data_IF_712989546794
#
_entry.id   IF_712989546794
#
_cell.length_a   1.000
_cell.length_b   1.000
_cell.length_c   1.000
_cell.angle_alpha   90.00
_cell.angle_beta   90.00
_cell.angle_gamma   90.00
#
_symmetry.space_group_name_H-M   'P 1'
#
loop_
_entity.id
_entity.type
_entity.pdbx_description
1 polymer ?
#
# COMPACT_ATOMS: atom_id res chain seq x y z
N UNK A 1 -21.42 -45.04 -22.32
CA UNK A 1 -22.02 -46.48 -22.31
C UNK A 1 -23.25 -46.42 -21.82
N UNK A 2 -23.93 -47.09 -22.46
CA UNK A 2 -25.80 -46.14 -21.80
C UNK A 2 -26.44 -47.01 -21.73
N UNK A 3 -26.59 -48.58 -21.88
CA UNK A 3 -27.28 -50.12 -22.23
C UNK A 3 -27.16 -50.61 -20.80
N UNK A 4 -27.12 -50.64 -19.60
CA UNK A 4 -27.12 -51.84 -18.62
C UNK A 4 -28.33 -51.43 -17.34
N UNK A 5 -29.54 -50.26 -17.28
CA UNK A 5 -30.26 -50.24 -15.97
C UNK A 5 -31.27 -49.93 -16.32
N UNK A 6 -31.85 -51.42 -17.18
CA UNK A 6 -33.28 -51.31 -17.73
C UNK A 6 -34.14 -52.64 -17.23
N UNK A 7 -33.43 -53.17 -16.01
CA UNK A 7 -33.96 -54.26 -15.26
C UNK A 7 -33.80 -54.42 -14.10
N UNK A 8 -34.55 -53.84 -13.69
CA UNK A 8 -34.75 -53.84 -12.28
C UNK A 8 -36.29 -52.81 -11.90
N UNK A 9 -37.53 -52.83 -12.55
CA UNK A 9 -38.40 -52.44 -12.22
C UNK A 9 -39.17 -53.31 -12.79
N UNK A 10 -39.67 -54.35 -11.28
CA UNK A 10 -40.92 -55.27 -11.62
C UNK A 10 -41.16 -55.16 -10.12
N UNK A 11 -42.16 -55.42 -9.42
CA UNK A 11 -42.67 -55.46 -8.26
C UNK A 11 -42.88 -54.67 -7.00
N UNK A 12 -43.99 -53.45 -7.42
CA UNK A 12 -44.19 -53.02 -5.84
C UNK A 12 -46.26 -52.78 -6.41
N UNK A 13 -46.60 -54.57 -6.42
CA UNK A 13 -47.65 -53.97 -6.30
C UNK A 13 -48.73 -53.72 -5.43
N UNK A 14 -49.56 -52.43 -5.35
CA UNK A 14 -50.02 -51.99 -4.30
C UNK A 14 -51.40 -52.79 -4.45
N UNK A 15 -51.39 -53.61 -3.20
CA UNK A 15 -52.95 -54.35 -2.98
C UNK A 15 -53.70 -53.75 -1.84
N UNK A 16 -54.83 -52.64 -2.37
CA UNK A 16 -55.64 -51.97 -0.83
C UNK A 16 -56.91 -53.06 -0.80
N UNK A 17 -56.47 -53.74 0.06
CA UNK A 17 -57.56 -54.32 0.98
C UNK A 17 -58.00 -53.77 2.29
N UNK A 18 -59.20 -53.38 2.04
CA UNK A 18 -60.46 -53.11 3.12
C UNK A 18 -60.91 -54.95 3.58
N UNK A 19 -60.35 -55.09 4.60
CA UNK A 19 -61.47 -55.50 5.61
C UNK A 19 -61.15 -55.79 7.03
N UNK A 20 -62.08 -55.52 7.66
CA UNK A 20 -61.73 -55.70 9.59
C UNK A 20 -62.12 -57.41 9.46
N UNK A 21 -60.65 -57.92 10.14
CA UNK A 21 -61.19 -59.48 11.22
C UNK A 21 -60.14 -58.92 12.38
N UNK A 22 -60.42 -58.45 13.54
CA UNK A 22 -59.45 -59.29 14.68
C UNK A 22 -59.28 -60.39 14.69
N UNK A 23 -58.54 -60.86 14.72
CA UNK A 23 -57.61 -62.12 14.80
C UNK A 23 -56.30 -62.06 15.77
N UNK A 24 -55.92 -62.43 16.88
CA UNK A 24 -54.82 -62.28 18.03
C UNK A 24 -54.01 -63.16 17.04
N UNK A 25 -53.22 -62.55 16.84
CA UNK A 25 -51.78 -63.32 15.84
C UNK A 25 -50.15 -62.54 16.71
N UNK A 26 -49.71 -63.81 17.17
CA UNK A 26 -48.05 -63.95 17.47
C UNK A 26 -47.60 -62.48 17.05
N UNK A 27 -46.75 -62.57 18.39
CA UNK A 27 -45.28 -61.80 18.48
C UNK A 27 -44.01 -61.86 17.30
N UNK A 28 -44.72 -62.65 16.48
CA UNK A 28 -43.88 -62.43 15.02
C UNK A 28 -43.81 -61.35 14.17
N UNK A 29 -45.20 -61.40 14.50
CA UNK A 29 -45.53 -60.29 13.09
C UNK A 29 -44.92 -59.40 12.94
N UNK A 30 -44.54 -58.70 14.21
CA UNK A 30 -44.22 -57.23 15.00
C UNK A 30 -42.62 -57.42 14.42
N UNK A 31 -42.17 -58.32 14.23
CA UNK A 31 -40.65 -57.85 14.30
C UNK A 31 -40.45 -57.67 12.91
N UNK A 32 -41.12 -58.56 11.79
CA UNK A 32 -40.93 -58.62 10.61
C UNK A 32 -41.59 -57.38 9.91
N UNK A 33 -42.49 -56.76 10.37
CA UNK A 33 -42.81 -55.95 10.22
C UNK A 33 -41.82 -54.36 10.75
N UNK A 34 -41.65 -54.54 11.36
CA UNK A 34 -40.33 -53.88 12.18
C UNK A 34 -38.93 -53.61 11.18
N UNK A 35 -38.31 -55.17 10.26
CA UNK A 35 -37.40 -55.22 9.68
C UNK A 35 -37.49 -54.75 8.47
N UNK A 36 -39.19 -55.06 7.73
CA UNK A 36 -39.03 -54.43 6.57
C UNK A 36 -39.37 -53.01 6.85
N UNK A 37 -39.83 -51.92 7.56
CA UNK A 37 -39.98 -50.56 7.51
C UNK A 37 -38.34 -50.05 7.41
N UNK A 38 -37.41 -50.74 8.13
CA UNK A 38 -36.63 -49.99 8.25
C UNK A 38 -35.62 -50.54 7.19
N UNK A 39 -35.63 -51.75 6.25
CA UNK A 39 -35.28 -51.52 4.70
C UNK A 39 -35.69 -50.83 3.97
N UNK A 40 -37.06 -50.75 3.93
CA UNK A 40 -38.32 -49.22 3.19
C UNK A 40 -37.42 -47.79 3.51
N UNK A 41 -37.11 -48.04 5.01
CA UNK A 41 -36.78 -46.52 5.25
C UNK A 41 -35.49 -46.54 4.69
N UNK A 42 -34.35 -47.36 4.30
CA UNK A 42 -33.30 -47.32 3.91
C UNK A 42 -33.34 -47.25 2.37
N UNK A 43 -34.23 -48.05 1.43
CA UNK A 43 -34.13 -47.97 0.23
C UNK A 43 -35.01 -47.00 -0.18
N UNK A 44 -36.02 -46.40 -0.04
CA UNK A 44 -36.37 -45.04 -0.27
C UNK A 44 -36.17 -43.80 -0.13
N UNK A 45 -34.57 -43.92 0.77
CA UNK A 45 -33.85 -42.62 0.82
C UNK A 45 -32.18 -42.38 0.07
N UNK A 46 -31.66 -44.09 0.30
CA UNK A 46 -30.70 -44.15 -0.46
C UNK A 46 -29.82 -43.44 -1.94
N UNK A 47 -30.88 -43.24 -2.49
CA UNK A 47 -30.04 -42.48 -3.75
C UNK A 47 -30.49 -40.88 -4.19
N UNK A 48 -31.54 -40.40 -2.99
CA UNK A 48 -31.88 -39.29 -2.49
C UNK A 48 -31.23 -38.18 -2.40
N UNK A 49 -31.59 -36.98 -1.97
CA UNK A 49 -30.95 -35.81 -1.44
C UNK A 49 -30.27 -36.34 -0.04
N UNK A 50 -29.14 -35.46 0.03
CA UNK A 50 -27.92 -35.52 1.12
C UNK A 50 -28.78 -35.60 2.34
N UNK A 51 -29.47 -35.01 2.40
CA UNK A 51 -30.43 -35.70 3.93
C UNK A 51 -31.12 -36.78 4.08
N UNK A 52 -31.89 -37.52 3.00
CA UNK A 52 -32.02 -38.63 2.51
C UNK A 52 -30.73 -39.34 2.61
N UNK A 53 -29.70 -39.23 2.13
CA UNK A 53 -28.40 -40.30 2.02
C UNK A 53 -28.28 -40.35 3.51
N UNK A 54 -28.44 -39.50 4.97
CA UNK A 54 -28.10 -39.56 6.08
C UNK A 54 -29.53 -40.10 6.91
N UNK A 55 -30.76 -40.20 6.30
CA UNK A 55 -32.05 -41.04 7.36
C UNK A 55 -31.43 -42.62 6.48
N UNK A 56 -31.22 -42.71 5.53
CA UNK A 56 -30.82 -44.11 4.63
C UNK A 56 -29.26 -44.36 5.32
N UNK A 57 -28.61 -43.70 5.69
CA UNK A 57 -27.02 -44.47 5.98
C UNK A 57 -27.33 -44.56 8.14
N UNK A 58 -28.33 -44.15 8.62
CA UNK A 58 -29.05 -44.38 10.05
C UNK A 58 -29.70 -45.54 9.78
N UNK A 59 -30.73 -45.53 9.15
CA UNK A 59 -31.47 -47.07 8.66
C UNK A 59 -30.87 -48.08 8.27
N UNK A 60 -29.91 -48.20 7.59
CA UNK A 60 -28.80 -48.66 6.77
C UNK A 60 -27.97 -49.33 8.02
N UNK A 61 -27.30 -48.27 8.64
CA UNK A 61 -26.43 -48.76 10.07
C UNK A 61 -27.28 -49.86 11.32
N UNK A 62 -28.31 -49.28 11.39
CA UNK A 62 -29.42 -50.14 12.40
C UNK A 62 -29.81 -51.38 12.01
N UNK A 63 -30.15 -51.93 10.70
CA UNK A 63 -30.43 -52.81 9.95
C UNK A 63 -29.39 -53.91 9.65
N UNK A 64 -28.31 -53.51 9.80
CA UNK A 64 -26.92 -54.17 9.69
C UNK A 64 -27.23 -54.51 10.58
N UNK A 65 -27.10 -53.21 12.17
CA UNK A 65 -26.65 -54.16 13.67
C UNK A 65 -27.59 -55.07 14.17
N UNK A 66 -29.38 -54.96 13.44
CA UNK A 66 -30.05 -55.56 14.45
C UNK A 66 -30.09 -57.11 14.02
N UNK A 67 -29.58 -57.14 11.86
CA UNK A 67 -30.61 -58.40 11.28
C UNK A 67 -29.01 -58.91 10.63
N UNK A 68 -28.20 -58.49 10.86
CA UNK A 68 -26.91 -58.64 10.30
C UNK A 68 -26.10 -59.60 10.57
N UNK A 69 -26.81 -60.83 11.58
CA UNK A 69 -26.18 -61.64 11.76
C UNK A 69 -27.42 -63.59 11.29
N UNK A 70 -28.50 -62.94 10.91
CA UNK A 70 -29.66 -63.25 10.43
C UNK A 70 -29.15 -64.26 8.90
N UNK A 71 -29.35 -65.33 8.52
CA UNK A 71 -28.78 -65.90 7.29
C UNK A 71 -29.56 -65.58 5.99
N UNK A 72 -30.92 -65.01 5.98
CA UNK A 72 -32.03 -64.84 5.03
C UNK A 72 -31.87 -63.30 4.83
N UNK A 73 -31.24 -62.79 5.70
CA UNK A 73 -31.32 -61.33 5.55
C UNK A 73 -29.56 -60.76 4.80
N UNK A 74 -29.37 -61.98 4.19
CA UNK A 74 -27.68 -62.24 3.88
C UNK A 74 -27.73 -61.03 2.65
N UNK A 75 -28.73 -60.89 1.69
CA UNK A 75 -28.82 -59.98 0.30
C UNK A 75 -28.99 -59.01 0.73
N UNK A 76 -29.95 -58.50 1.70
CA UNK A 76 -30.04 -56.84 2.17
C UNK A 76 -29.21 -56.41 3.28
N UNK A 77 -28.23 -57.04 3.61
CA UNK A 77 -27.12 -56.74 4.43
C UNK A 77 -25.91 -56.59 3.96
N UNK A 78 -25.51 -56.94 2.62
CA UNK A 78 -24.15 -57.28 1.72
C UNK A 78 -24.80 -55.78 1.15
N UNK A 79 -25.77 -55.62 0.34
CA UNK A 79 -26.65 -54.64 -0.37
C UNK A 79 -25.62 -53.40 0.68
N UNK A 80 -26.43 -53.25 1.27
CA UNK A 80 -26.26 -51.98 3.03
C UNK A 80 -25.22 -52.16 2.93
N UNK A 81 -24.50 -52.86 2.87
CA UNK A 81 -22.85 -52.77 3.94
C UNK A 81 -22.07 -52.29 3.07
N UNK A 82 -22.25 -52.47 1.19
CA UNK A 82 -21.19 -51.87 0.30
C UNK A 82 -21.77 -50.66 -0.12
N UNK A 83 -22.81 -49.90 0.41
CA UNK A 83 -23.50 -48.47 0.16
C UNK A 83 -22.88 -47.99 0.95
N UNK A 84 -22.89 -48.64 2.40
CA UNK A 84 -22.76 -47.46 3.58
C UNK A 84 -21.49 -45.92 3.67
N UNK A 85 -20.17 -47.00 2.61
CA UNK A 85 -19.29 -46.27 2.31
C UNK A 85 -19.11 -45.17 1.19
N UNK A 86 -20.24 -45.43 0.22
CA UNK A 86 -20.45 -44.19 -0.63
C UNK A 86 -21.72 -43.28 -0.26
N UNK A 87 -22.29 -43.74 0.45
CA UNK A 87 -23.40 -42.36 1.32
C UNK A 87 -22.73 -41.67 2.34
N UNK A 88 -21.70 -42.33 3.63
CA UNK A 88 -20.37 -41.50 3.91
C UNK A 88 -19.98 -40.55 2.90
N UNK A 89 -18.91 -40.94 2.30
CA UNK A 89 -18.54 -40.41 0.99
C UNK A 89 -19.21 -39.22 0.71
N UNK A 90 -20.78 -39.33 0.17
CA UNK A 90 -21.31 -38.21 -0.71
C UNK A 90 -21.70 -37.20 0.64
N UNK A 91 -22.18 -37.65 1.87
CA UNK A 91 -22.26 -36.76 3.17
C UNK A 91 -20.93 -36.04 3.43
N UNK A 92 -20.10 -36.68 3.41
CA UNK A 92 -18.95 -35.69 3.47
C UNK A 92 -18.27 -34.64 2.28
N UNK A 93 -18.69 -34.91 1.13
CA UNK A 93 -18.46 -34.33 0.18
C UNK A 93 -19.22 -32.99 0.13
N UNK A 94 -20.66 -33.01 0.41
CA UNK A 94 -21.65 -31.92 0.53
C UNK A 94 -21.30 -30.89 1.86
N UNK A 95 -21.17 -31.74 2.92
CA UNK A 95 -20.42 -30.87 4.35
C UNK A 95 -19.24 -30.22 3.56
N UNK A 96 -18.31 -30.45 3.02
CA UNK A 96 -17.00 -29.64 2.55
C UNK A 96 -17.61 -28.66 1.42
N UNK A 97 -18.64 -29.15 0.58
CA UNK A 97 -18.77 -28.25 -0.11
C UNK A 97 -19.53 -26.72 0.21
N UNK A 98 -20.83 -27.02 1.40
CA UNK A 98 -20.93 -26.09 2.09
C UNK A 98 -20.44 -25.20 2.78
N UNK A 99 -19.20 -25.56 3.45
CA UNK A 99 -18.20 -25.33 4.36
C UNK A 99 -17.42 -24.11 3.42
N UNK A 100 -16.62 -24.83 2.04
CA UNK A 100 -16.37 -23.73 0.99
C UNK A 100 -16.81 -22.47 0.48
N UNK A 101 -18.18 -23.25 0.15
CA UNK A 101 -19.79 -22.18 -0.21
C UNK A 101 -19.61 -21.00 0.84
N UNK A 102 -19.67 -21.13 2.28
CA UNK A 102 -19.97 -20.09 3.39
C UNK A 102 -18.38 -19.60 3.20
N UNK A 103 -17.51 -20.17 2.83
CA UNK A 103 -16.00 -19.26 3.29
C UNK A 103 -15.91 -18.13 1.87
N UNK A 104 -16.36 -18.79 0.72
CA UNK A 104 -16.37 -18.08 -0.61
C UNK A 104 -17.15 -17.04 -0.40
N UNK A 105 -18.72 -17.48 0.53
CA UNK A 105 -19.64 -15.73 0.66
C UNK A 105 -19.19 -14.83 1.18
N UNK A 106 -18.14 -15.14 2.19
CA UNK A 106 -17.55 -14.54 3.41
C UNK A 106 -16.41 -13.85 3.09
N UNK A 107 -15.42 -13.68 2.38
CA UNK A 107 -14.69 -13.73 1.08
C UNK A 107 -15.20 -12.19 0.47
N UNK A 108 -16.13 -12.90 -0.69
CA UNK A 108 -16.72 -12.19 -1.54
C UNK A 108 -17.64 -10.77 -1.01
N UNK A 109 -17.99 -11.20 0.39
CA UNK A 109 -18.56 -10.01 1.51
C UNK A 109 -17.36 -8.99 1.88
N UNK A 110 -16.61 -9.71 2.42
CA UNK A 110 -15.50 -8.84 2.96
C UNK A 110 -14.26 -7.51 1.66
N UNK A 111 -14.18 -8.13 0.17
CA UNK A 111 -13.80 -7.61 -0.71
C UNK A 111 -15.16 -6.88 -1.27
N UNK A 112 -16.56 -7.09 -1.75
CA UNK A 112 -17.57 -6.14 -1.88
C UNK A 112 -17.68 -5.07 -0.44
N UNK A 113 -17.33 -5.12 0.84
CA UNK A 113 -17.39 -3.93 1.47
C UNK A 113 -16.11 -2.98 1.39
N UNK A 114 -14.72 -3.70 1.12
CA UNK A 114 -13.76 -3.13 1.08
C UNK A 114 -14.29 -2.07 -0.34
N UNK A 115 -14.32 -2.45 -1.53
CA UNK A 115 -14.66 -2.00 -2.92
C UNK A 115 -15.26 -0.76 -2.53
N UNK A 116 -16.70 -1.23 -2.33
CA UNK A 116 -17.91 -0.13 -1.97
C UNK A 116 -17.25 1.05 -1.11
N UNK A 117 -16.63 0.80 0.06
CA UNK A 117 -15.91 1.93 0.64
C UNK A 117 -14.85 2.37 0.26
N UNK A 118 -14.14 1.89 -1.21
CA UNK A 118 -12.93 2.50 -1.65
C UNK A 118 -13.68 3.74 -2.67
N UNK A 119 -14.98 2.80 -3.43
CA UNK A 119 -15.82 3.67 -4.40
C UNK A 119 -16.43 5.09 -3.57
N UNK A 120 -16.92 4.92 -2.52
CA UNK A 120 -17.34 5.91 -1.82
C UNK A 120 -16.79 6.83 -0.88
N UNK A 121 -15.80 6.57 -0.99
CA UNK A 121 -14.39 7.33 -0.62
C UNK A 121 -14.74 7.40 1.57
N UNK A 122 -15.10 5.67 1.96
CA UNK A 122 -15.28 5.68 3.41
C UNK A 122 -14.19 4.97 3.58
N UNK A 123 -13.38 5.92 3.89
CA UNK A 123 -12.07 5.67 4.22
C UNK A 123 -11.78 5.16 5.75
N UNK A 124 -12.23 5.24 6.68
CA UNK A 124 -12.71 4.42 8.49
C UNK A 124 -12.91 3.06 7.62
N UNK A 125 -13.67 2.86 7.00
CA UNK A 125 -14.40 1.39 6.71
C UNK A 125 -13.42 0.12 5.40
N UNK A 126 -12.71 1.45 4.48
CA UNK A 126 -11.63 0.68 3.53
C UNK A 126 -10.31 0.39 4.45
N UNK A 127 -10.11 0.90 5.45
CA UNK A 127 -8.95 0.87 6.43
C UNK A 127 -9.66 -0.34 7.54
N UNK A 128 -10.56 -0.70 7.92
CA UNK A 128 -10.67 -2.15 8.53
C UNK A 128 -10.95 -2.91 8.04
N UNK A 129 -12.06 -3.13 6.47
CA UNK A 129 -11.97 -4.33 5.81
C UNK A 129 -10.53 -4.95 5.04
N UNK A 130 -9.79 -3.47 5.00
CA UNK A 130 -8.27 -3.90 4.19
C UNK A 130 -7.74 -4.82 5.30
N UNK A 131 -7.48 -4.11 6.71
CA UNK A 131 -6.81 -4.85 7.47
C UNK A 131 -7.36 -6.59 8.13
N UNK A 132 -9.14 -6.42 7.95
CA UNK A 132 -9.47 -7.83 7.63
C UNK A 132 -8.90 -8.65 6.83
N UNK A 133 -8.90 -8.02 5.34
CA UNK A 133 -8.29 -9.16 4.13
C UNK A 133 -6.82 -9.34 4.36
N UNK A 134 -6.22 -8.26 4.70
CA UNK A 134 -4.63 -8.92 4.67
C UNK A 134 -4.14 -9.82 6.15
N UNK A 135 -5.15 -9.87 7.04
CA UNK A 135 -5.28 -10.93 8.32
C UNK A 135 -5.12 -12.12 7.36
N UNK A 136 -6.06 -12.45 6.40
CA UNK A 136 -6.16 -13.92 5.39
C UNK A 136 -5.48 -13.92 4.55
N UNK A 137 -4.74 -12.55 3.64
CA UNK A 137 -4.22 -12.59 2.28
C UNK A 137 -3.19 -11.43 2.78
N UNK A 138 -2.06 -11.40 3.93
CA UNK A 138 -0.88 -10.47 4.24
C UNK A 138 0.29 -10.38 2.64
N UNK A 139 -0.03 -10.98 1.85
CA UNK A 139 0.76 -10.33 0.68
C UNK A 139 -0.14 -9.80 -0.53
N UNK A 140 -1.24 -9.33 -0.19
CA UNK A 140 -2.45 -8.93 -1.47
C UNK A 140 -1.88 -6.75 -1.50
N UNK A 141 -0.71 -6.98 -2.37
CA UNK A 141 -0.19 -5.73 -2.52
C UNK A 141 -0.91 -4.58 -2.70
N UNK A 142 -1.76 -4.88 -3.50
CA UNK A 142 -2.82 -4.04 -3.88
C UNK A 142 -3.58 -3.38 -2.87
N UNK A 143 -4.38 -4.37 -1.93
CA UNK A 143 -4.74 -3.77 -0.79
C UNK A 143 -3.73 -3.07 -0.06
N UNK A 144 -2.61 -2.84 0.21
CA UNK A 144 -1.58 -2.66 0.89
C UNK A 144 -1.32 -0.88 0.18
N UNK A 145 -1.33 -0.99 -1.13
CA UNK A 145 -1.23 -0.05 -1.77
C UNK A 145 -2.07 0.64 -2.10
N UNK A 146 -3.45 0.83 -2.21
CA UNK A 146 -4.54 1.16 -1.94
C UNK A 146 -4.32 1.91 0.14
N UNK A 147 -4.26 1.40 0.65
CA UNK A 147 -4.24 1.66 2.26
C UNK A 147 -3.25 2.47 2.25
N UNK A 148 -2.02 2.39 1.88
CA UNK A 148 -0.73 3.04 1.87
C UNK A 148 -0.41 4.65 0.83
N UNK A 149 -1.78 4.85 -0.06
CA UNK A 149 -1.93 5.76 -0.95
C UNK A 149 -2.83 7.09 -0.39
N UNK A 150 -4.09 6.59 0.75
CA UNK A 150 -5.22 7.24 0.75
C UNK A 150 -4.77 8.60 1.63
N UNK A 151 -4.02 8.18 2.66
CA UNK A 151 -3.37 9.59 3.18
C UNK A 151 -2.71 10.86 2.72
N UNK A 152 -1.90 10.60 1.35
CA UNK A 152 -1.22 11.47 0.70
C UNK A 152 -2.85 12.39 0.34
N UNK A 153 -3.59 11.63 -0.51
CA UNK A 153 -4.72 12.63 -0.92
C UNK A 153 -5.32 13.32 -0.14
N UNK A 154 -5.87 12.72 0.73
CA UNK A 154 -6.71 14.08 2.56
C UNK A 154 -6.05 14.70 2.95
N UNK A 155 -4.47 14.47 2.80
CA UNK A 155 -3.81 15.44 3.93
C UNK A 155 -3.17 16.87 2.75
N UNK A 156 -3.54 16.53 1.41
CA UNK A 156 -3.29 17.20 0.65
C UNK A 156 -4.93 18.60 0.03
N UNK A 157 -5.85 17.53 1.29
CA UNK A 157 -6.96 18.49 1.08
C UNK A 157 -7.10 20.14 1.43
N UNK A 158 -8.03 20.82 1.68
CA UNK A 158 -8.70 21.76 2.30
C UNK A 158 -9.53 22.36 2.89
N UNK A 159 -9.82 22.56 4.08
CA UNK A 159 -8.46 21.84 5.30
C UNK A 159 -8.14 20.55 5.04
N UNK A 160 -6.96 19.88 5.27
CA UNK A 160 -6.35 18.83 5.56
C UNK A 160 -6.51 17.85 6.40
N UNK A 161 -6.91 16.97 6.09
CA UNK A 161 -7.54 15.28 6.59
C UNK A 161 -6.17 14.88 7.05
N UNK A 162 -5.98 14.67 8.29
CA UNK A 162 -4.88 13.80 9.00
C UNK A 162 -5.42 12.49 9.67
N UNK A 163 -6.14 12.13 10.06
CA UNK A 163 -7.00 11.43 10.52
C UNK A 163 -6.20 10.09 10.45
N UNK A 164 -5.94 9.56 8.99
CA UNK A 164 -5.21 8.49 7.92
C UNK A 164 -4.01 8.62 7.76
N UNK A 165 -2.95 9.45 8.58
CA UNK A 165 -1.74 9.54 8.30
C UNK A 165 -1.14 8.44 8.87
N UNK A 166 -0.88 8.55 10.23
CA UNK A 166 -0.37 6.92 10.57
C UNK A 166 -0.48 5.49 10.12
N UNK A 167 -1.79 5.36 9.52
CA UNK A 167 -2.37 4.07 9.39
C UNK A 167 -1.77 3.67 7.75
N UNK A 168 -1.60 5.41 7.06
CA UNK A 168 -1.20 5.50 5.32
C UNK A 168 0.31 5.36 5.91
N UNK A 169 0.91 5.61 6.40
CA UNK A 169 2.20 5.48 6.76
C UNK A 169 2.93 4.36 6.80
N UNK A 170 1.92 3.87 7.83
CA UNK A 170 2.35 1.86 8.11
C UNK A 170 1.94 1.20 6.90
N UNK A 171 1.21 1.08 6.18
CA UNK A 171 0.95 0.16 5.17
C UNK A 171 1.69 0.92 3.80
N UNK A 172 2.45 2.06 3.91
CA UNK A 172 3.32 2.38 2.51
C UNK A 172 4.61 1.80 3.13
N UNK A 173 4.83 1.78 4.24
CA UNK A 173 6.34 1.06 4.86
C UNK A 173 6.02 -0.06 4.63
N UNK A 174 4.90 -0.79 4.75
CA UNK A 174 4.58 -2.18 4.08
C UNK A 174 4.77 -2.56 2.88
N UNK A 175 3.75 -1.65 2.17
CA UNK A 175 3.78 -1.70 0.39
C UNK A 175 5.52 -1.66 0.10
N UNK A 176 6.43 -0.55 0.92
CA UNK A 176 7.96 -0.67 0.24
C UNK A 176 8.92 -1.75 0.47
N UNK A 177 8.41 -2.61 1.54
CA UNK A 177 8.68 -4.13 2.48
C UNK A 177 8.40 -5.15 1.01
N UNK A 178 6.85 -5.09 0.98
CA UNK A 178 6.73 -6.20 0.07
C UNK A 178 7.23 -5.97 -1.47
N UNK A 179 7.14 -4.86 -2.02
CA UNK A 179 7.93 -4.65 -3.43
C UNK A 179 9.30 -5.20 -3.21
N UNK A 180 9.97 -4.27 -2.51
CA UNK A 180 11.46 -4.68 -2.20
C UNK A 180 11.69 -6.67 -1.94
N UNK A 181 10.55 -7.37 -1.20
CA UNK A 181 10.72 -8.42 -1.03
C UNK A 181 10.33 -9.29 -1.96
N UNK A 182 10.32 -8.27 -3.33
CA UNK A 182 9.33 -9.62 -4.88
C UNK A 182 8.22 -9.86 -4.75
N UNK A 183 7.32 -9.34 -3.73
CA UNK A 183 5.80 -9.48 -4.32
C UNK A 183 5.52 -8.57 -5.41
N UNK A 184 4.56 -9.34 -6.31
CA UNK A 184 4.26 -8.64 -7.98
C UNK A 184 2.61 -9.09 -7.82
N UNK A 185 2.16 -7.38 -8.20
CA UNK A 185 0.74 -7.97 -8.91
C UNK A 185 0.54 -7.64 -9.70
N UNK A 186 -0.52 -7.78 -10.87
CA UNK A 186 -1.00 -6.93 -12.06
C UNK A 186 -0.95 -5.89 -12.34
N UNK A 187 -1.49 -4.83 -11.25
CA UNK A 187 -1.79 -3.68 -11.60
C UNK A 187 -1.28 -2.50 -10.43
N UNK A 188 -0.40 -3.38 -9.41
CA UNK A 188 0.83 -2.57 -8.23
C UNK A 188 -0.70 -1.58 -7.97
N UNK A 189 -1.86 -2.34 -7.08
CA UNK A 189 -2.76 -0.76 -6.85
C UNK A 189 -4.02 -1.34 -7.08
N UNK A 190 -5.05 -0.85 -6.69
CA UNK A 190 -6.08 -1.02 -7.50
C UNK A 190 -7.07 0.53 -7.33
N UNK A 191 -8.11 1.05 -8.92
CA UNK A 191 -8.58 2.34 -8.34
C UNK A 191 -7.95 3.73 -8.68
N UNK A 192 -8.11 4.63 -8.35
CA UNK A 192 -7.58 5.54 -8.76
C UNK A 192 -5.88 5.42 -8.07
N UNK A 193 -5.65 4.12 -7.37
CA UNK A 193 -4.59 3.58 -6.82
C UNK A 193 -3.91 2.89 -7.28
N UNK A 194 -3.81 2.68 -8.46
CA UNK A 194 -3.17 1.48 -9.76
C UNK A 194 -1.67 2.57 -10.17
N UNK A 195 -0.60 1.83 -9.57
CA UNK A 195 0.25 2.17 -10.17
C UNK A 195 0.89 1.61 -11.34
N UNK A 196 0.94 1.03 -12.00
CA UNK A 196 1.06 0.57 -12.86
C UNK A 196 0.20 1.08 -14.10
N UNK A 197 0.76 2.03 -15.43
CA UNK A 197 -0.19 2.25 -16.71
C UNK A 197 1.12 2.39 -17.42
N UNK A 198 0.56 3.34 -18.48
CA UNK A 198 0.81 3.58 -19.74
C UNK A 198 2.02 3.94 -19.67
N UNK A 199 2.60 5.46 -19.06
CA UNK A 199 3.81 5.73 -18.50
C UNK A 199 4.94 5.12 -18.05
N UNK A 200 4.10 4.11 -17.10
CA UNK A 200 5.40 3.19 -15.99
C UNK A 200 4.67 1.70 -16.36
N UNK A 201 4.77 0.88 -16.76
CA UNK A 201 4.13 -0.19 -17.62
C UNK A 201 5.11 -1.39 -16.36
N UNK A 202 6.08 -0.74 -15.78
CA UNK A 202 6.81 -2.03 -14.74
C UNK A 202 5.96 -1.88 -13.35
N UNK A 203 5.21 -0.44 -13.21
CA UNK A 203 4.00 -0.41 -12.20
C UNK A 203 4.77 -0.54 -10.43
N UNK A 204 5.55 -1.53 -10.39
CA UNK A 204 6.62 -1.27 -9.47
C UNK A 204 7.55 -0.14 -8.97
N UNK A 205 8.35 0.34 -9.71
CA UNK A 205 8.88 1.50 -9.45
C UNK A 205 8.14 2.99 -9.17
N UNK A 206 7.01 2.73 -10.33
CA UNK A 206 5.83 3.76 -9.88
C UNK A 206 5.79 3.77 -8.62
N UNK A 207 5.01 2.59 -7.95
CA UNK A 207 4.43 2.10 -6.01
C UNK A 207 5.59 2.80 -5.25
N UNK A 208 6.56 2.32 -5.44
CA UNK A 208 7.72 3.05 -4.79
C UNK A 208 7.95 4.14 -4.53
N UNK A 209 8.25 4.79 -5.74
CA UNK A 209 8.38 6.61 -5.66
C UNK A 209 7.34 7.42 -5.33
N UNK A 210 5.71 6.79 -5.35
CA UNK A 210 4.61 7.10 -4.77
C UNK A 210 4.74 7.09 -3.08
N UNK A 211 4.61 5.67 -2.49
CA UNK A 211 5.18 5.13 -1.24
C UNK A 211 6.29 5.83 -0.51
N UNK A 212 6.99 6.43 -0.77
CA UNK A 212 8.48 7.20 -0.14
C UNK A 212 7.98 8.80 -0.32
N UNK A 213 6.98 9.21 -1.48
CA UNK A 213 6.51 10.36 -1.42
C UNK A 213 5.19 10.48 -0.38
N UNK A 214 4.91 9.95 -0.21
CA UNK A 214 3.39 9.42 0.81
C UNK A 214 3.97 9.78 1.91
N UNK A 215 5.19 9.11 2.35
CA UNK A 215 5.83 8.78 3.73
C UNK A 215 6.33 9.97 4.03
N UNK A 216 7.25 11.00 3.19
CA UNK A 216 7.89 11.92 2.70
C UNK A 216 7.05 13.49 3.14
N UNK A 217 5.83 13.29 2.61
CA UNK A 217 4.89 14.74 2.49
C UNK A 217 4.72 14.82 3.79
N UNK A 218 3.77 13.47 4.05
CA UNK A 218 2.75 13.09 5.63
C UNK A 218 3.90 13.73 6.16
N UNK A 219 5.39 13.23 6.71
CA UNK A 219 6.13 13.49 7.86
C UNK A 219 6.43 14.85 7.51
N UNK A 220 6.89 15.46 6.82
CA UNK A 220 7.32 16.68 6.65
C UNK A 220 6.06 18.08 6.62
N UNK A 221 5.14 17.97 6.05
CA UNK A 221 4.30 18.69 6.25
C UNK A 221 2.58 18.64 7.21
N UNK A 222 2.59 17.35 7.86
CA UNK A 222 1.58 17.27 8.93
C UNK A 222 2.15 16.83 9.99
N UNK A 223 3.36 16.09 9.73
CA UNK A 223 3.42 15.35 10.98
C UNK A 223 4.84 16.26 12.10
N UNK A 224 5.40 17.38 11.39
CA UNK A 224 6.61 18.10 11.69
C UNK A 224 8.18 17.83 11.35
N UNK A 225 7.84 16.44 11.07
CA UNK A 225 9.32 15.53 11.25
C UNK A 225 10.06 15.82 10.36
N UNK A 226 10.33 17.33 9.81
CA UNK A 226 10.86 17.51 8.78
C UNK A 226 12.37 16.96 7.78
N UNK A 227 13.16 16.48 8.76
CA UNK A 227 14.35 16.18 8.84
C UNK A 227 14.42 14.40 8.57
N UNK A 228 13.52 14.23 9.42
CA UNK A 228 13.23 12.65 8.80
C UNK A 228 12.44 12.63 7.44
N UNK A 229 11.69 13.16 6.60
CA UNK A 229 11.07 12.83 6.11
C UNK A 229 12.12 13.15 4.48
N UNK A 230 12.84 13.80 4.90
CA UNK A 230 13.84 14.13 3.43
C UNK A 230 14.41 12.80 2.68
N UNK A 231 15.13 12.25 3.71
CA UNK A 231 15.66 10.82 2.98
C UNK A 231 14.21 9.78 2.26
N UNK A 232 13.46 10.10 2.40
CA UNK A 232 11.76 9.57 1.86
C UNK A 232 11.59 10.25 0.54
N UNK A 233 11.67 11.62 0.43
CA UNK A 233 11.37 12.08 -0.49
C UNK A 233 12.55 12.15 -1.58
N UNK A 234 13.63 12.44 -1.06
CA UNK A 234 14.69 12.13 -1.78
C UNK A 234 14.83 10.69 -2.65
N UNK A 235 14.62 9.52 -2.31
CA UNK A 235 14.19 8.11 -2.56
C UNK A 235 12.81 8.67 -3.46
N UNK A 236 11.97 8.98 -3.40
CA UNK A 236 10.56 9.36 -4.37
C UNK A 236 11.27 9.72 -5.75
N UNK A 237 12.46 10.30 -5.30
CA UNK A 237 13.12 11.14 -6.51
C UNK A 237 13.93 10.06 -7.64
N UNK A 238 14.11 9.32 -6.88
CA UNK A 238 15.33 7.86 -7.63
C UNK A 238 14.41 6.88 -8.44
N UNK A 239 13.08 6.51 -8.34
CA UNK A 239 12.29 5.73 -9.24
C UNK A 239 11.67 6.40 -10.30
N UNK A 240 11.91 5.37 -11.28
CA UNK A 240 11.21 5.71 -12.45
C UNK A 240 9.60 5.80 -12.14
N UNK A 241 8.93 6.78 -12.01
CA UNK A 241 8.67 7.03 -11.41
C UNK A 241 7.49 8.74 -11.78
N UNK A 242 6.33 8.64 -11.52
CA UNK A 242 5.86 9.68 -11.42
C UNK A 242 6.28 11.13 -10.44
N UNK A 243 6.23 10.82 -9.02
CA UNK A 243 7.45 11.71 -8.45
C UNK A 243 8.25 11.88 -8.96
N UNK A 244 9.26 11.30 -9.42
CA UNK A 244 10.51 11.92 -10.14
C UNK A 244 10.55 13.19 -11.02
N UNK A 245 9.11 13.47 -11.45
CA UNK A 245 8.79 14.91 -12.11
C UNK A 245 7.84 15.68 -11.14
N UNK A 246 8.00 15.33 -10.21
CA UNK A 246 7.15 16.49 -8.87
C UNK A 246 8.44 17.30 -8.66
N UNK A 247 8.04 18.89 -9.52
CA UNK A 247 8.85 19.52 -8.81
C UNK A 247 8.90 19.99 -7.10
N UNK A 248 7.39 20.07 -6.73
CA UNK A 248 7.49 20.25 -5.35
C UNK A 248 8.49 19.39 -4.29
N UNK A 249 8.46 17.96 -5.06
CA UNK A 249 9.49 17.23 -3.90
C UNK A 249 11.26 17.53 -3.92
N UNK A 250 11.60 18.28 -5.62
CA UNK A 250 12.84 18.94 -5.34
C UNK A 250 12.92 20.50 -4.59
N UNK A 251 11.58 21.29 -5.09
CA UNK A 251 12.02 22.14 -3.57
C UNK A 251 11.93 22.28 -2.76
N UNK A 252 11.45 20.88 -2.17
CA UNK A 252 11.14 20.30 -0.49
C UNK A 252 12.43 20.37 -0.04
N UNK A 253 13.21 19.62 -0.68
CA UNK A 253 14.66 19.17 -0.12
C UNK A 253 15.26 20.31 -0.31
N UNK A 254 15.61 21.41 -1.28
CA UNK A 254 15.91 22.62 -1.25
C UNK A 254 15.57 23.25 -0.20
N UNK A 255 14.21 23.32 0.18
CA UNK A 255 13.63 24.46 1.63
C UNK A 255 14.61 23.94 2.81
N UNK A 256 14.87 22.33 2.86
CA UNK A 256 15.15 22.10 4.20
C UNK A 256 17.24 22.80 4.12
N UNK A 257 17.89 22.47 3.15
CA UNK A 257 18.96 22.92 3.05
C UNK A 257 18.82 24.51 3.64
N UNK A 258 18.27 25.28 3.18
CA UNK A 258 18.27 26.29 3.32
C UNK A 258 17.73 26.75 4.78
N UNK A 259 16.55 25.98 5.23
CA UNK A 259 16.58 26.20 7.05
C UNK A 259 17.69 26.09 7.03
N UNK A 260 18.50 25.16 7.15
CA UNK A 260 19.46 24.11 7.70
C UNK A 260 21.24 26.27 7.49
N UNK A 261 21.00 26.37 6.36
CA UNK A 261 21.79 28.05 6.57
C UNK A 261 21.43 29.01 7.33
N UNK A 262 20.14 28.96 7.48
CA UNK A 262 19.67 30.24 7.94
C UNK A 262 19.78 29.98 9.58
N UNK A 263 19.78 28.65 10.25
CA UNK A 263 20.20 28.51 11.33
C UNK A 263 21.37 28.55 11.84
N UNK A 264 22.16 28.15 10.67
CA UNK A 264 24.15 28.41 10.45
C UNK A 264 24.01 30.04 11.10
N UNK A 265 23.30 30.90 10.69
CA UNK A 265 23.79 32.24 10.12
C UNK A 265 23.16 32.79 11.61
N UNK A 266 21.97 32.14 11.84
CA UNK A 266 21.69 32.51 13.51
C UNK A 266 22.38 31.95 14.21
N UNK A 267 23.15 31.21 14.78
CA UNK A 267 23.56 30.35 15.60
C UNK A 267 25.20 30.75 15.39
N UNK A 268 25.67 31.67 14.22
CA UNK A 268 26.82 32.26 14.08
C UNK A 268 26.79 33.69 14.64
N UNK A 269 25.84 34.31 14.13
CA UNK A 269 25.39 35.60 15.04
C UNK A 269 25.25 36.05 16.25
N UNK A 270 25.63 34.91 16.94
CA UNK A 270 25.93 34.67 18.83
C UNK A 270 26.91 34.61 19.16
N UNK A 271 28.28 34.81 17.98
CA UNK A 271 29.22 34.21 18.16
C UNK A 271 30.06 35.32 19.05
N UNK A 272 31.14 35.06 20.17
CA UNK A 272 32.55 36.32 20.41
C UNK A 272 32.82 36.92 19.61
N UNK A 273 32.29 38.48 19.16
CA UNK A 273 33.34 38.79 18.09
C UNK A 273 34.76 38.97 18.09
N UNK A 274 34.75 38.90 19.65
CA UNK A 274 36.15 39.60 20.01
C UNK A 274 37.30 38.18 20.52
N UNK A 275 36.98 37.11 20.40
CA UNK A 275 37.19 35.71 20.59
C UNK A 275 38.31 35.66 19.40
N UNK A 276 39.54 35.36 19.96
CA UNK A 276 41.13 34.97 18.88
C UNK A 276 40.73 34.30 17.84
N UNK A 277 41.02 34.80 16.67
CA UNK A 277 40.78 33.68 15.63
C UNK A 277 39.25 33.62 14.84
N UNK A 278 38.18 34.28 15.56
CA UNK A 278 37.07 34.92 15.42
C UNK A 278 37.06 34.69 13.64
N UNK A 279 37.70 35.86 12.88
CA UNK A 279 37.49 35.87 11.29
C UNK A 279 37.68 34.78 10.77
N UNK A 280 38.61 33.56 10.98
CA UNK A 280 39.01 32.40 10.42
C UNK A 280 37.80 31.74 10.65
N UNK A 281 36.94 31.39 12.27
CA UNK A 281 35.86 30.54 12.46
C UNK A 281 34.91 31.21 11.45
N UNK A 282 34.70 32.69 11.04
CA UNK A 282 33.45 33.32 10.21
C UNK A 282 33.72 32.40 9.26
N UNK A 283 34.94 32.64 8.48
CA UNK A 283 35.17 32.24 6.79
C UNK A 283 34.86 30.80 6.53
N UNK A 284 35.52 29.74 7.99
CA UNK A 284 35.04 28.49 7.83
C UNK A 284 33.53 28.10 7.73
N UNK A 285 32.63 29.00 8.45
CA UNK A 285 31.49 28.67 8.71
C UNK A 285 30.64 29.32 7.41
N UNK A 286 30.94 30.34 7.03
CA UNK A 286 30.63 30.55 5.55
C UNK A 286 31.17 29.46 4.68
N UNK A 287 31.48 29.35 4.10
CA UNK A 287 32.95 28.12 3.31
C UNK A 287 31.44 26.39 3.68
N UNK A 288 31.04 26.11 4.73
CA UNK A 288 30.26 25.19 5.10
C UNK A 288 28.73 26.11 4.90
N UNK A 289 28.03 26.61 4.40
CA UNK A 289 27.12 27.77 4.57
C UNK A 289 26.83 27.72 2.94
N UNK A 290 27.72 27.94 2.03
CA UNK A 290 28.12 28.18 0.78
C UNK A 290 28.21 26.12 0.30
N UNK A 291 28.25 25.59 0.89
CA UNK A 291 28.13 24.21 0.84
C UNK A 291 27.04 23.73 0.53
N UNK A 292 26.14 24.12 1.70
CA UNK A 292 24.87 23.37 1.71
C UNK A 292 24.06 24.55 0.77
N UNK A 293 24.25 25.36 0.44
CA UNK A 293 23.68 26.67 -0.47
C UNK A 293 23.83 25.36 -1.72
N UNK A 294 25.02 25.09 -2.49
CA UNK A 294 24.97 24.25 -3.20
C UNK A 294 24.42 22.67 -3.62
N UNK A 295 23.70 22.46 -2.52
CA UNK A 295 22.77 21.82 -2.75
C UNK A 295 21.72 21.94 -2.75
N UNK A 296 21.33 23.25 -2.50
CA UNK A 296 20.05 23.81 -2.24
C UNK A 296 19.60 24.10 -3.90
N UNK A 297 21.13 24.96 -4.31
CA UNK A 297 20.65 25.31 -5.65
C UNK A 297 21.07 24.15 -6.75
N UNK A 298 21.17 22.77 -6.27
CA UNK A 298 21.05 21.92 -6.90
C UNK A 298 19.75 20.96 -6.99
N UNK A 299 19.00 21.28 -5.81
CA UNK A 299 17.50 20.75 -5.69
C UNK A 299 16.53 21.71 -6.05
N UNK A 300 16.77 22.82 -6.10
CA UNK A 300 16.06 24.13 -6.63
C UNK A 300 16.10 24.26 -8.26
N UNK A 301 17.41 23.90 -9.07
CA UNK A 301 17.86 23.91 -10.21
C UNK A 301 16.57 22.68 -11.08
N UNK A 302 16.53 21.20 -10.35
CA UNK A 302 15.64 20.68 -11.07
C UNK A 302 14.35 20.72 -10.87
N UNK A 303 13.60 21.29 -9.84
CA UNK A 303 12.42 21.95 -9.75
C UNK A 303 12.22 22.84 -10.84
N UNK A 304 13.48 24.07 -11.31
CA UNK A 304 12.85 24.96 -12.21
C UNK A 304 13.04 24.40 -13.85
N UNK A 305 13.79 23.21 -13.47
CA UNK A 305 13.65 23.09 -15.00
C UNK A 305 12.22 22.03 -15.48
N UNK A 306 11.87 21.19 -14.39
CA UNK A 306 10.52 21.01 -14.26
C UNK A 306 9.13 22.13 -14.42
N UNK A 307 8.93 22.69 -13.93
CA UNK A 307 8.39 23.92 -13.90
C UNK A 307 8.40 25.08 -15.28
N UNK A 308 9.66 24.73 -15.97
CA UNK A 308 9.52 25.19 -17.01
C UNK A 308 9.87 24.39 -18.14
N UNK A 309 9.69 23.35 -17.97
CA UNK A 309 9.37 22.56 -18.92
C UNK A 309 8.06 21.86 -19.27
N UNK A 310 7.00 22.41 -18.14
CA UNK A 310 5.61 22.22 -17.92
C UNK A 310 5.05 23.52 -18.54
N UNK A 311 4.20 23.20 -19.59
CA UNK A 311 3.06 24.67 -19.98
C UNK A 311 2.16 24.83 -19.18
N UNK A 312 2.02 23.87 -18.48
CA UNK A 312 0.36 23.88 -17.94
C UNK A 312 0.90 24.24 -15.97
N UNK A 313 2.54 24.60 -15.74
CA UNK A 313 2.46 25.10 -14.16
C UNK A 313 2.06 26.74 -14.23
N UNK A 314 1.96 27.07 -13.13
CA UNK A 314 1.07 28.41 -12.33
C UNK A 314 2.72 29.32 -12.54
N UNK A 315 2.05 31.00 -13.36
CA UNK A 315 3.15 31.21 -13.54
C UNK A 315 3.94 31.71 -12.34
N UNK A 316 2.88 32.00 -11.45
CA UNK A 316 3.76 32.30 -10.21
C UNK A 316 4.05 31.53 -9.34
N UNK A 317 4.27 30.05 -9.61
CA UNK A 317 4.57 28.92 -9.07
C UNK A 317 6.41 28.74 -9.56
N UNK A 318 6.27 29.06 -11.12
CA UNK A 318 7.29 29.22 -11.75
C UNK A 318 8.18 30.13 -11.19
N UNK A 319 7.76 31.56 -11.42
CA UNK A 319 8.31 32.21 -10.70
C UNK A 319 9.21 32.44 -9.04
N UNK A 320 8.12 32.13 -8.60
CA UNK A 320 8.25 31.91 -7.03
C UNK A 320 9.86 30.87 -6.65
N UNK A 321 9.57 29.75 -7.98
CA UNK A 321 11.25 28.83 -7.89
C UNK A 321 12.30 29.42 -8.58
N UNK A 322 12.16 30.17 -9.69
CA UNK A 322 13.17 31.13 -9.96
C UNK A 322 13.97 32.56 -9.35
N UNK A 323 12.93 32.86 -8.42
CA UNK A 323 13.50 34.04 -7.39
C UNK A 323 14.22 33.07 -6.17
N UNK A 324 13.53 31.96 -5.77
CA UNK A 324 14.28 31.40 -4.68
C UNK A 324 15.79 31.03 -5.31
N UNK A 325 16.04 30.40 -6.80
CA UNK A 325 17.02 30.12 -7.00
C UNK A 325 18.39 31.59 -7.50
N UNK A 326 18.01 32.31 -7.86
CA UNK A 326 18.47 33.76 -7.51
C UNK A 326 18.41 34.16 -6.09
N UNK A 327 18.25 34.03 -5.73
CA UNK A 327 18.69 34.44 -4.06
C UNK A 327 19.68 33.49 -3.55
N UNK A 328 19.56 32.06 -3.77
CA UNK A 328 20.88 31.15 -3.95
C UNK A 328 21.98 31.68 -4.48
N UNK A 329 21.68 31.60 -6.07
CA UNK A 329 23.01 32.24 -6.57
C UNK A 329 23.97 33.79 -6.06
N UNK A 330 23.05 34.47 -5.31
CA UNK A 330 23.79 35.80 -5.17
C UNK A 330 24.17 35.59 -3.82
N UNK A 331 23.75 34.94 -2.65
CA UNK A 331 24.51 34.48 -1.67
C UNK A 331 25.70 33.77 -1.94
N UNK A 332 25.65 32.60 -2.60
CA UNK A 332 26.93 31.81 -3.26
C UNK A 332 27.73 32.23 -3.68
N UNK A 333 27.66 33.36 -4.73
CA UNK A 333 28.62 33.75 -5.71
C UNK A 333 29.02 35.40 -5.52
N UNK A 334 28.33 35.92 -4.90
CA UNK A 334 28.18 37.58 -4.21
C UNK A 334 28.43 37.84 -5.88
N UNK A 335 27.74 37.47 -6.72
CA UNK A 335 28.31 38.19 -8.11
C UNK A 335 27.14 38.44 -9.16
N UNK A 336 26.77 39.74 -9.76
CA UNK A 336 25.76 40.08 -10.02
C UNK A 336 25.32 39.50 -11.53
N UNK A 337 26.33 38.87 -12.08
CA UNK A 337 26.04 38.65 -13.45
C UNK A 337 25.77 36.84 -13.10
N UNK A 338 26.30 36.32 -12.40
CA UNK A 338 26.18 34.94 -11.99
C UNK A 338 24.21 34.34 -11.46
N UNK A 339 23.53 35.55 -11.24
CA UNK A 339 22.15 35.50 -11.01
C UNK A 339 21.39 35.73 -12.32
N UNK A 340 21.98 35.98 -13.21
CA UNK A 340 21.14 36.27 -14.86
C UNK A 340 20.68 35.12 -14.61
N UNK A 341 19.17 35.06 -15.88
CA UNK A 341 18.49 34.11 -15.94
C UNK A 341 19.08 32.87 -16.95
N UNK A 342 20.00 33.86 -18.14
CA UNK A 342 20.97 32.90 -18.86
C UNK A 342 22.05 32.08 -18.21
N UNK A 343 22.45 32.65 -17.28
CA UNK A 343 23.44 31.70 -16.31
C UNK A 343 23.00 30.85 -15.62
N UNK A 344 21.78 31.10 -15.03
CA UNK A 344 20.85 29.68 -14.62
C UNK A 344 20.99 29.01 -15.28
N UNK A 345 19.98 29.30 -16.26
CA UNK A 345 19.29 28.50 -17.22
C UNK A 345 20.76 27.12 -18.09
N UNK A 346 21.84 27.88 -18.06
CA UNK A 346 22.86 26.98 -18.55
C UNK A 346 23.17 26.32 -17.46
N UNK A 347 24.01 26.34 -16.45
CA UNK A 347 23.40 25.63 -14.85
C UNK A 347 22.71 24.78 -14.68
N UNK A 348 21.60 24.86 -14.81
CA UNK A 348 20.56 24.04 -14.54
C UNK A 348 20.41 23.21 -15.43
N UNK A 349 20.58 23.16 -16.80
CA UNK A 349 21.17 21.75 -17.79
C UNK A 349 22.13 21.42 -17.32
N UNK A 350 23.30 21.42 -17.06
CA UNK A 350 24.39 20.89 -16.49
C UNK A 350 24.18 20.10 -15.04
N UNK A 351 23.22 20.91 -14.31
CA UNK A 351 22.76 20.18 -12.66
C UNK A 351 21.94 18.80 -13.08
N UNK A 352 21.02 19.23 -13.82
CA UNK A 352 19.69 17.64 -14.32
C UNK A 352 20.64 16.80 -14.88
N UNK A 353 21.37 17.05 -15.66
CA UNK A 353 22.60 15.82 -16.17
C UNK A 353 23.29 14.82 -15.13
N UNK A 354 23.12 15.49 -13.85
CA UNK A 354 23.75 14.67 -13.10
C UNK A 354 22.86 14.16 -11.92
N UNK A 355 23.44 12.81 -11.64
CA UNK A 355 22.57 12.37 -10.36
C UNK A 355 22.71 13.39 -9.17
N UNK A 356 20.93 13.68 -8.55
CA UNK A 356 21.18 14.34 -7.40
C UNK A 356 21.92 13.89 -5.97
N UNK A 357 22.74 14.97 -5.80
CA UNK A 357 23.55 14.29 -4.24
C UNK A 357 23.10 14.06 -3.41
N UNK A 358 22.64 12.96 -2.46
CA UNK A 358 22.29 12.07 -1.52
C UNK A 358 22.51 13.30 -0.21
N UNK A 359 21.12 13.21 0.10
CA UNK A 359 20.92 14.34 1.07
C UNK A 359 21.07 13.71 2.78
N UNK A 360 21.45 12.59 2.74
CA UNK A 360 22.17 11.70 4.01
C UNK A 360 23.54 11.77 3.79
N UNK A 361 24.22 12.61 3.08
CA UNK A 361 25.58 13.03 2.65
C UNK A 361 26.02 14.21 3.27
N UNK A 362 26.88 14.69 4.09
CA UNK A 362 26.88 16.14 4.59
C UNK A 362 27.86 16.48 3.22
N UNK A 363 27.42 18.00 3.01
CA UNK A 363 28.34 18.58 2.11
C UNK A 363 29.98 18.77 2.21
N UNK A 364 30.37 18.64 0.67
CA UNK A 364 31.59 18.68 0.85
C UNK A 364 31.90 20.37 0.92
N UNK A 365 32.37 20.70 1.92
CA UNK A 365 32.86 21.98 2.06
C UNK A 365 34.82 22.06 1.61
N UNK A 366 34.58 23.38 0.80
CA UNK A 366 35.93 23.98 0.15
C UNK A 366 36.43 24.60 0.87
N UNK A 367 37.98 24.18 0.93
CA UNK A 367 39.02 24.57 2.16
C UNK A 367 39.01 25.86 1.97
N UNK A 368 38.87 27.10 2.85
CA UNK A 368 39.14 28.07 2.98
C UNK A 368 40.83 28.38 2.03
N UNK A 369 40.61 29.06 0.92
CA UNK A 369 42.64 29.92 0.71
C UNK A 369 42.49 30.35 2.12
N UNK A 370 43.70 29.51 3.37
CA UNK A 370 44.14 30.66 4.19
C UNK A 370 45.28 31.55 3.30
N UNK A 371 44.77 32.50 2.93
CA UNK A 371 45.82 33.57 2.86
C UNK A 371 47.23 34.03 3.70
N UNK A 372 48.51 33.80 3.15
CA UNK A 372 49.38 33.82 3.88
C UNK A 372 49.40 35.30 4.23
N UNK A 373 49.38 35.47 5.53
CA UNK A 373 49.45 36.84 6.40
C UNK A 373 51.12 37.33 5.36
N UNK A 374 50.87 38.30 4.17
CA UNK A 374 51.98 38.93 3.93
C UNK A 374 51.40 40.66 4.80
N UNK A 375 52.31 41.14 5.55
CA UNK A 375 51.88 42.21 6.42
C UNK A 375 52.95 43.38 5.34
N UNK A 376 51.40 44.05 4.68
CA UNK A 376 51.37 45.33 4.26
C UNK A 376 50.36 46.19 5.03
N UNK A 377 50.59 47.62 5.28
CA UNK A 377 49.88 48.26 5.95
C UNK A 377 49.86 49.29 4.70
N UNK A 378 48.23 49.13 4.11
CA UNK A 378 47.20 50.28 3.97
C UNK A 378 45.89 50.42 4.57
N UNK A 379 45.03 51.36 5.03
CA UNK A 379 43.83 50.97 5.43
C UNK A 379 42.84 51.57 4.64
N UNK A 380 42.22 51.07 3.63
CA UNK A 380 40.86 50.99 3.78
C UNK A 380 39.19 50.23 4.32
N UNK A 381 38.57 50.89 4.70
CA UNK A 381 37.49 50.30 5.36
C UNK A 381 36.49 50.32 4.34
N UNK A 382 36.37 48.78 3.99
CA UNK A 382 35.54 48.37 2.79
C UNK A 382 34.59 47.97 3.87
N UNK A 383 33.35 48.20 4.08
CA UNK A 383 32.04 47.85 4.68
C UNK A 383 31.68 46.69 4.35
N UNK A 384 31.86 45.43 4.40
CA UNK A 384 31.04 44.12 4.45
C UNK A 384 29.68 44.21 4.73
N UNK A 385 28.59 44.96 3.97
CA UNK A 385 27.59 45.42 4.16
C UNK A 385 27.23 43.63 3.31
N UNK A 386 26.59 42.74 4.40
CA UNK A 386 26.67 41.08 4.37
C UNK A 386 25.01 40.86 3.97
N UNK A 387 24.19 40.62 3.05
CA UNK A 387 23.14 39.87 2.70
C UNK A 387 22.93 38.83 3.42
N UNK A 388 22.15 38.68 4.42
CA UNK A 388 21.20 37.54 5.47
C UNK A 388 20.33 37.06 4.22
N UNK A 389 20.13 35.73 4.38
CA UNK A 389 19.08 34.74 3.84
C UNK A 389 17.73 35.33 4.44
N UNK A 390 16.79 35.63 4.18
CA UNK A 390 15.18 35.52 4.61
C UNK A 390 14.70 34.09 4.23
N UNK A 391 14.03 33.52 4.68
CA UNK A 391 13.49 32.27 4.61
C UNK A 391 12.34 32.79 3.65
N UNK A 392 12.15 31.83 2.59
CA UNK A 392 10.65 32.15 2.10
C UNK A 392 9.98 31.93 2.54
N UNK A 393 8.85 32.64 2.67
CA UNK A 393 7.49 32.25 2.99
C UNK A 393 7.16 31.31 2.41
N UNK A 394 7.21 30.03 3.35
CA UNK A 394 6.67 29.13 2.70
C UNK A 394 5.21 28.63 1.90
N UNK A 395 3.90 29.78 2.60
CA UNK A 395 2.68 29.74 2.33
C UNK A 395 2.67 29.57 0.72
N UNK A 396 3.25 29.77 0.28
CA UNK A 396 2.82 29.87 -1.68
C UNK A 396 2.95 28.51 -1.77
N UNK A 397 3.78 27.34 -1.45
CA UNK A 397 3.58 26.15 -2.06
C UNK A 397 2.64 25.58 -1.33
N UNK A 398 1.92 25.66 -0.13
CA UNK A 398 0.60 25.04 0.36
C UNK A 398 -0.52 25.04 -0.47
N UNK A 399 -0.58 26.19 -1.50
CA UNK A 399 -1.44 26.41 -1.58
C UNK A 399 -1.77 26.33 -3.24
N UNK A 400 -0.97 25.39 -3.32
CA UNK A 400 -0.78 25.48 -5.40
C UNK A 400 -0.08 24.11 -5.39
N UNK A 401 -0.40 22.61 -4.62
CA UNK A 401 -0.29 21.61 -4.67
C UNK A 401 -1.98 20.63 -5.40
N UNK A 402 -2.54 22.06 -5.47
CA UNK A 402 -4.11 21.93 -6.43
C UNK A 402 -3.78 21.38 -7.80
#
# INVERSE_FOLDING_TARGET
MKNFFRSLMFGLLMLAVTSVAVVPSYAQDDELAKKTALYEKYTSNYNGTVEQMKIALEAGREYVQKYGANADDKPQVDFIKADIPRLEAAIEADRKAKIAAAEAARKNALYGRFDSSVKSKNWAETYKAGREILAEEPNLVDVILVLGSIGLDESQKNPPVTTFNNDTIQFANLAISKLNSGVESKNYGAYQFAYKNKDFPDGKSNALGWMNYTIGYIMYYRMNKKQEAIPYLYKATQFNSGTKSTPAIYATIGDEYFSTVVKMQDERDKWDKTEEGWADKVKQSVAKEKAYVDRAIDAYARAYALVRANPKTPAVYKANILKVLKDLYEFRYQKPEMKTISKINADVTSIVGKPMPNPATTPTVETPAMDKTTEATDGTKTGNTRSRMATPKTSAVKNQLR
#
